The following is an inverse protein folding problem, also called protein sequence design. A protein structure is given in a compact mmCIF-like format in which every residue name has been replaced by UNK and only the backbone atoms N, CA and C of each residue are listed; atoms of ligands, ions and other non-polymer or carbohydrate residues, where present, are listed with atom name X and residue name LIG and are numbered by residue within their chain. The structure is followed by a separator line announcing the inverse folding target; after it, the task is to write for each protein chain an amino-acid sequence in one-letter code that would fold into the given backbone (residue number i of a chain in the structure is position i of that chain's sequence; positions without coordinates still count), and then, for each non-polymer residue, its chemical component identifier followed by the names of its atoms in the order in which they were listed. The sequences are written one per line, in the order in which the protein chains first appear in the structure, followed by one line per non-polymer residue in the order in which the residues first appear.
data_IF_524474934894
#
_entry.id   IF_524474934894
#
_cell.length_a   1.000
_cell.length_b   1.000
_cell.length_c   1.000
_cell.angle_alpha   90.00
_cell.angle_beta   90.00
_cell.angle_gamma   90.00
#
_symmetry.space_group_name_H-M   'P 1'
#
loop_
_entity.id
_entity.type
_entity.pdbx_description
1 polymer ?
#
# COMPACT_ATOMS: atom_id res chain seq x y z
N UNK A 1 19.27 -1.89 -7.05
CA UNK A 1 18.98 -2.82 -6.25
C UNK A 1 17.26 -3.88 -6.57
N UNK A 2 16.89 -4.92 -7.08
CA UNK A 2 15.95 -5.07 -7.22
C UNK A 2 15.20 -5.46 -6.40
N UNK A 3 13.85 -4.72 -6.30
CA UNK A 3 12.90 -5.08 -5.53
C UNK A 3 12.44 -6.50 -5.67
N UNK A 4 12.07 -7.73 -4.89
CA UNK A 4 11.10 -8.37 -4.80
C UNK A 4 10.12 -8.52 -3.71
N UNK A 5 8.74 -8.10 -4.93
CA UNK A 5 7.46 -7.45 -4.18
C UNK A 5 6.54 -9.13 -4.65
N UNK A 6 6.10 -9.38 -3.11
CA UNK A 6 5.57 -10.91 -2.79
C UNK A 6 3.89 -10.03 -2.14
N UNK A 7 3.03 -10.60 -2.81
CA UNK A 7 1.65 -10.74 -2.13
C UNK A 7 1.85 -10.69 -0.53
N UNK A 8 1.16 -9.40 0.23
CA UNK A 8 1.04 -10.22 1.71
C UNK A 8 -0.16 -10.55 2.08
N UNK A 9 -0.45 -11.39 2.85
CA UNK A 9 -2.01 -11.66 3.62
C UNK A 9 -1.76 -11.02 4.51
N UNK A 10 -2.98 -10.58 4.16
CA UNK A 10 -3.87 -9.38 5.57
C UNK A 10 -4.29 -10.06 6.56
N UNK A 11 -4.35 -11.35 6.65
CA UNK A 11 -5.05 -12.38 8.09
C UNK A 11 -4.00 -11.27 8.84
N UNK A 12 -2.72 -11.04 9.22
CA UNK A 12 -2.04 -10.81 10.37
C UNK A 12 -2.36 -9.61 10.46
N UNK A 13 -3.09 -8.32 9.80
CA UNK A 13 -3.49 -7.27 10.04
C UNK A 13 -4.58 -7.38 10.85
N UNK A 14 -4.30 -6.44 11.93
CA UNK A 14 -6.30 -5.62 12.58
C UNK A 14 -6.74 -5.32 11.75
N UNK A 15 -8.41 -5.45 11.98
CA UNK A 15 -9.02 -4.43 11.27
C UNK A 15 -9.33 -2.83 11.59
N UNK A 16 -9.77 -1.99 10.76
CA UNK A 16 -9.54 -0.99 11.32
C UNK A 16 -9.98 -0.22 13.12
N UNK A 17 -11.33 -1.39 13.09
CA UNK A 17 -11.72 -0.58 14.58
C UNK A 17 -10.86 -1.59 15.44
N UNK A 18 -10.20 -2.17 15.21
CA UNK A 18 -9.02 -2.72 16.32
C UNK A 18 -7.73 -2.26 16.37
N UNK A 19 -7.99 -1.14 15.84
CA UNK A 19 -6.70 -0.77 15.49
C UNK A 19 -6.41 0.45 16.84
N UNK A 20 -5.42 0.53 17.72
CA UNK A 20 -5.44 1.56 18.61
C UNK A 20 -5.61 3.28 17.63
N UNK A 21 -5.99 4.27 19.05
CA UNK A 21 -5.44 5.85 18.80
C UNK A 21 -4.15 6.06 18.50
N UNK A 22 -3.50 6.65 18.03
CA UNK A 22 -1.90 7.41 17.99
C UNK A 22 -1.78 7.66 19.42
N UNK A 23 -0.50 7.45 19.51
CA UNK A 23 0.30 8.18 20.61
C UNK A 23 1.40 8.98 20.61
N UNK A 24 1.44 9.36 21.68
CA UNK A 24 2.97 9.84 21.40
C UNK A 24 3.94 9.04 20.74
N UNK A 25 4.22 8.29 21.02
CA UNK A 25 5.43 7.14 20.14
C UNK A 25 5.03 7.11 18.71
N UNK A 26 4.07 7.16 18.45
CA UNK A 26 3.72 6.65 16.89
C UNK A 26 3.62 8.09 16.40
N UNK A 27 3.68 9.60 17.19
CA UNK A 27 3.62 10.54 16.24
C UNK A 27 5.31 11.02 16.27
N UNK A 28 6.40 10.74 17.11
CA UNK A 28 7.44 10.49 17.00
C UNK A 28 8.63 9.59 16.17
N UNK A 29 7.76 8.57 15.93
CA UNK A 29 8.03 7.87 14.66
C UNK A 29 7.58 8.40 13.62
N UNK A 30 6.42 9.36 13.17
CA UNK A 30 5.81 9.82 12.17
C UNK A 30 7.09 11.10 11.62
N UNK A 31 7.51 11.54 12.97
CA UNK A 31 8.02 12.62 12.60
C UNK A 31 9.77 12.32 12.26
N UNK A 32 10.28 10.96 12.49
CA UNK A 32 11.51 10.80 11.84
C UNK A 32 11.36 10.16 10.48
N UNK A 33 10.03 9.58 10.08
CA UNK A 33 9.59 8.70 8.81
C UNK A 33 9.68 10.25 7.95
N UNK A 34 8.99 11.49 8.32
CA UNK A 34 9.31 13.13 7.76
C UNK A 34 10.43 13.21 6.99
N UNK A 35 11.54 12.96 8.52
CA UNK A 35 12.91 13.93 8.16
C UNK A 35 13.75 12.70 7.21
N UNK A 36 13.40 11.48 7.05
CA UNK A 36 13.70 10.54 6.21
C UNK A 36 13.54 10.78 4.67
N UNK A 37 12.00 10.90 4.93
CA UNK A 37 11.57 11.69 3.50
C UNK A 37 12.16 12.89 2.95
N UNK A 38 12.16 13.88 3.54
CA UNK A 38 13.01 15.09 3.68
C UNK A 38 14.46 14.73 2.92
N UNK A 39 15.07 13.96 4.07
CA UNK A 39 16.55 13.95 3.44
C UNK A 39 16.49 13.48 1.91
N UNK A 40 15.80 12.30 1.21
CA UNK A 40 15.52 11.84 0.15
C UNK A 40 15.05 12.52 -0.47
N UNK A 41 14.52 13.75 -0.56
CA UNK A 41 13.76 14.71 -1.60
C UNK A 41 12.25 13.25 -1.96
N UNK A 42 11.15 12.77 -0.56
CA UNK A 42 10.76 11.80 -1.23
C UNK A 42 9.38 12.46 -0.56
N UNK A 43 8.97 13.57 0.00
CA UNK A 43 8.54 14.04 0.92
C UNK A 43 6.43 14.30 -0.29
N UNK A 44 7.26 14.02 -1.47
CA UNK A 44 6.01 14.82 -2.87
C UNK A 44 5.48 12.89 -2.93
N UNK A 45 6.29 12.38 -2.89
CA UNK A 45 6.09 10.80 -3.09
C UNK A 45 5.68 9.74 -2.49
N UNK A 46 5.96 9.71 -1.29
CA UNK A 46 5.23 8.73 0.12
C UNK A 46 4.68 8.99 1.07
N UNK A 47 3.55 8.06 1.34
CA UNK A 47 2.81 8.34 2.58
C UNK A 47 3.04 7.51 3.22
N UNK A 48 2.55 8.07 4.47
CA UNK A 48 2.23 6.82 5.45
C UNK A 48 0.75 6.32 5.64
N UNK A 49 0.81 4.92 5.71
CA UNK A 49 -0.83 4.78 5.95
C UNK A 49 -0.52 3.89 7.02
N UNK A 50 -1.76 3.83 8.25
CA UNK A 50 -1.93 2.97 9.16
C UNK A 50 -2.40 1.60 8.65
N UNK A 51 -1.55 0.70 8.96
CA UNK A 51 -2.01 -0.61 8.54
C UNK A 51 -3.31 -1.26 9.09
N UNK A 52 -4.15 -2.04 8.31
CA UNK A 52 -5.13 -2.63 8.95
C UNK A 52 -5.62 -3.74 7.48
N UNK A 53 -6.34 -3.94 7.67
CA UNK A 53 -7.01 -5.32 6.92
C UNK A 53 -8.56 -4.81 6.65
N UNK A 54 -9.02 -4.85 5.06
CA UNK A 54 -10.49 -4.66 5.01
C UNK A 54 -11.11 -6.35 5.14
N UNK A 55 -10.88 -6.77 4.44
CA UNK A 55 -11.10 -8.00 4.12
C UNK A 55 -9.86 -9.34 4.70
N UNK A 56 -10.29 -10.54 4.37
CA UNK A 56 -9.43 -11.28 4.20
C UNK A 56 -8.95 -11.58 3.26
N UNK A 57 -7.60 -12.32 3.01
CA UNK A 57 -7.21 -12.93 1.81
C UNK A 57 -6.27 -14.03 2.08
N UNK A 58 -6.41 -14.89 0.79
CA UNK A 58 -6.51 -15.99 0.52
C UNK A 58 -4.93 -16.16 -0.37
N UNK A 59 -4.41 -17.41 -0.20
CA UNK A 59 -2.65 -17.64 -0.92
C UNK A 59 -3.02 -16.72 -2.48
N UNK A 60 -1.94 -16.10 -2.51
CA UNK A 60 -1.98 -15.35 -3.82
C UNK A 60 -2.72 -14.47 -4.25
N UNK A 61 -3.57 -14.25 -3.49
CA UNK A 61 -4.68 -12.90 -3.77
C UNK A 61 -4.34 -11.52 -3.05
N UNK A 62 -4.65 -10.76 -3.66
CA UNK A 62 -3.66 -9.24 -3.22
C UNK A 62 -4.87 -8.37 -3.37
N UNK A 63 -5.31 -7.44 -2.52
CA UNK A 63 -6.51 -5.84 -2.87
C UNK A 63 -6.06 -5.24 -3.87
N UNK A 64 -6.90 -5.13 -4.50
CA UNK A 64 -6.72 -4.03 -6.05
C UNK A 64 -7.67 -2.80 -5.97
N UNK A 65 -6.99 -1.97 -5.67
CA UNK A 65 -7.55 -0.35 -5.78
C UNK A 65 -7.92 -0.60 -7.43
N UNK A 66 -9.46 -0.18 -7.59
CA UNK A 66 -9.94 0.37 -9.36
C UNK A 66 -10.32 1.98 -8.64
N UNK A 67 -9.91 3.11 -8.86
CA UNK A 67 -10.62 4.36 -9.16
C UNK A 67 -11.38 4.75 -9.74
N UNK A 68 -12.59 5.38 -9.39
CA UNK A 68 -13.26 5.70 -10.86
C UNK A 68 -13.44 7.23 -10.28
N UNK A 69 -12.66 7.87 -11.36
CA UNK A 69 -12.42 9.51 -11.31
C UNK A 69 -13.58 10.38 -11.59
N UNK A 70 -14.38 10.08 -11.88
CA UNK A 70 -15.95 10.75 -12.46
C UNK A 70 -16.67 10.49 -11.42
N UNK A 71 -17.26 9.75 -10.67
CA UNK A 71 -17.80 8.93 -9.75
C UNK A 71 -17.42 9.32 -8.23
N UNK A 72 -16.06 9.82 -8.26
CA UNK A 72 -15.27 10.28 -7.26
C UNK A 72 -15.30 9.30 -6.18
N UNK A 73 -14.98 7.56 -6.71
CA UNK A 73 -15.19 6.69 -5.62
C UNK A 73 -14.06 5.60 -6.24
N UNK A 74 -13.60 4.88 -5.21
CA UNK A 74 -12.61 3.80 -4.87
C UNK A 74 -12.99 2.34 -4.94
N UNK A 75 -12.81 1.87 -5.29
CA UNK A 75 -12.99 0.42 -5.43
C UNK A 75 -11.98 -1.37 -5.19
N UNK A 76 -11.86 -1.37 -3.54
CA UNK A 76 -10.90 -2.54 -3.67
C UNK A 76 -11.39 -3.84 -4.00
N UNK A 77 -10.99 -4.54 -4.59
CA UNK A 77 -11.65 -6.14 -5.14
C UNK A 77 -10.26 -7.01 -4.46
N UNK A 78 -10.48 -8.02 -4.42
CA UNK A 78 -9.94 -9.19 -4.64
C UNK A 78 -9.26 -9.71 -6.02
N UNK A 79 -7.76 -9.61 -6.41
CA UNK A 79 -6.91 -9.95 -7.09
C UNK A 79 -6.20 -10.50 -7.33
N UNK A 80 -5.57 -11.40 -8.33
CA UNK A 80 -3.95 -12.30 -8.18
C UNK A 80 -3.26 -11.50 -9.38
N UNK A 81 -1.60 -11.52 -8.72
CA UNK A 81 -1.05 -10.56 -9.49
C UNK A 81 -0.95 -11.29 -10.87
N UNK A 82 -1.06 -12.64 -10.96
CA UNK A 82 -0.67 -13.09 -12.22
C UNK A 82 -1.93 -12.77 -13.18
N UNK A 83 -3.08 -12.41 -13.06
CA UNK A 83 -4.27 -11.91 -13.32
C UNK A 83 -4.16 -10.52 -13.62
N UNK A 84 -3.40 -9.94 -13.07
CA UNK A 84 -3.08 -8.44 -12.82
C UNK A 84 -2.32 -7.97 -13.40
N UNK A 85 -1.44 -7.74 -14.46
CA UNK A 85 -0.55 -7.76 -15.14
C UNK A 85 -0.07 -5.86 -14.80
N UNK A 86 -1.32 -5.31 -15.08
CA UNK A 86 -1.24 -3.95 -14.97
C UNK A 86 -1.21 -3.14 -14.09
N UNK A 87 -1.51 -3.77 -12.95
CA UNK A 87 -1.71 -3.61 -10.84
C UNK A 87 0.02 -2.93 -11.09
N UNK A 88 0.17 -1.99 -10.24
CA UNK A 88 1.60 -1.27 -9.79
C UNK A 88 1.51 -1.55 -8.80
N UNK A 89 2.25 -1.97 -7.53
CA UNK A 89 2.21 -1.61 -5.96
C UNK A 89 2.56 -0.19 -5.53
N UNK A 90 1.68 -0.31 -4.57
CA UNK A 90 1.41 1.22 -4.00
C UNK A 90 1.58 1.07 -2.33
N UNK A 91 1.26 0.05 -2.03
CA UNK A 91 1.43 -0.14 -0.65
C UNK A 91 2.67 -1.04 -0.17
N UNK A 92 3.58 -0.87 0.53
CA UNK A 92 4.34 -1.75 1.18
C UNK A 92 4.86 -2.03 2.58
N UNK A 93 4.88 -2.85 3.42
CA UNK A 93 5.01 -2.94 4.69
C UNK A 93 6.47 -3.47 4.43
N UNK A 94 6.89 -3.06 6.03
CA UNK A 94 8.63 -3.95 6.35
C UNK A 94 8.41 -4.58 7.36
N UNK A 95 9.41 -6.10 6.93
CA UNK A 95 9.25 -6.80 7.87
C UNK A 95 10.69 -6.83 8.60
N UNK A 96 10.50 -7.36 9.89
CA UNK A 96 11.87 -7.56 10.60
C UNK A 96 12.66 -8.69 10.48
N UNK A 97 13.68 -7.89 10.42
CA UNK A 97 15.42 -9.13 10.48
C UNK A 97 16.51 -8.18 9.93
N UNK A 98 16.99 -9.06 9.83
CA UNK A 98 18.86 -8.52 9.35
C UNK A 98 18.86 -8.04 8.12
N UNK A 99 18.06 -8.53 7.65
CA UNK A 99 18.00 -7.50 5.92
C UNK A 99 16.20 -6.87 5.75
N UNK A 100 16.49 -5.62 5.73
CA UNK A 100 15.38 -4.74 5.14
C UNK A 100 15.07 -5.28 3.83
N UNK A 101 14.71 -6.49 3.53
CA UNK A 101 13.77 -6.97 2.49
C UNK A 101 12.45 -5.58 2.56
N UNK A 102 12.03 -5.61 1.41
CA UNK A 102 10.50 -4.43 1.24
C UNK A 102 9.62 -5.98 0.80
N UNK A 103 9.89 -6.41 1.92
CA UNK A 103 9.12 -8.07 1.79
C UNK A 103 7.73 -7.90 1.55
N UNK A 104 6.59 -8.70 0.61
CA UNK A 104 5.70 -8.59 0.71
C UNK A 104 4.70 -7.59 1.03
N UNK A 105 4.89 -6.64 -0.31
CA UNK A 105 3.63 -5.95 -0.54
C UNK A 105 1.97 -6.08 -0.43
N UNK A 106 1.49 -5.65 0.01
CA UNK A 106 0.12 -5.48 -0.24
C UNK A 106 0.16 -4.08 -1.55
N UNK A 107 -0.09 -4.75 -2.00
CA UNK A 107 -0.94 -3.90 -3.15
C UNK A 107 -1.91 -3.80 -3.03
N UNK A 108 -1.95 -1.84 -2.95
CA UNK A 108 -3.05 -1.60 -3.70
C UNK A 108 -2.64 -1.49 -5.13
N UNK A 109 -3.04 -2.69 -6.07
CA UNK A 109 -3.02 -2.37 -7.46
C UNK A 109 -3.57 -1.47 -8.13
N UNK A 110 -3.41 -0.31 -8.59
CA UNK A 110 -4.06 0.56 -9.36
C UNK A 110 -3.82 0.40 -10.21
N UNK A 111 -5.03 -0.14 -11.27
CA UNK A 111 -5.34 -0.16 -12.46
C UNK A 111 -6.08 1.00 -13.08
N UNK A 112 -5.32 1.70 -14.20
CA UNK A 112 -5.85 2.68 -14.61
C UNK A 112 -6.87 2.03 -15.78
N UNK A 113 -7.93 2.95 -15.87
CA UNK A 113 -9.03 2.80 -16.61
C UNK A 113 -8.25 3.77 -18.19
N UNK A 114 -8.59 3.04 -19.20
CA UNK A 114 -8.22 3.09 -20.45
C UNK A 114 -7.85 3.86 -21.15
N UNK A 115 -9.19 4.89 -20.64
CA UNK A 115 -9.33 6.39 -21.14
C UNK A 115 -9.25 7.26 -20.56
N UNK A 116 -8.49 7.21 -18.99
CA UNK A 116 -8.34 7.95 -17.81
C UNK A 116 -7.19 7.41 -17.52
N UNK A 117 -5.53 6.89 -18.15
CA UNK A 117 -4.76 6.89 -17.50
C UNK A 117 -3.48 7.59 -16.67
N UNK A 118 -4.22 8.84 -16.62
CA UNK A 118 -3.61 9.69 -16.09
C UNK A 118 -3.98 9.76 -14.45
N UNK A 119 -5.42 9.55 -14.22
CA UNK A 119 -5.54 9.02 -13.01
C UNK A 119 -4.79 8.24 -11.91
N UNK A 120 -4.44 7.44 -12.40
CA UNK A 120 -3.65 6.57 -11.33
C UNK A 120 -1.89 6.88 -11.24
N UNK A 121 -1.78 7.51 -12.44
CA UNK A 121 -0.25 7.96 -12.22
C UNK A 121 -0.24 9.11 -10.96
N UNK A 122 -1.53 10.13 -10.87
CA UNK A 122 -1.75 11.01 -10.16
C UNK A 122 -1.57 10.46 -8.53
N UNK A 123 -3.08 9.39 -8.14
CA UNK A 123 -2.62 8.98 -7.26
C UNK A 123 -1.86 8.07 -6.36
N UNK A 124 -0.50 7.57 -7.12
CA UNK A 124 0.49 7.24 -6.75
C UNK A 124 1.00 8.55 -6.64
#
# INVERSE_FOLDING_TARGET
MALSVRPMQWANLPELHQTAALDDSDLDCLEEIRDVLFRHRKLARFAVHLAHRHFDLGPGEIPIERPDPDGRTQHVTVGRLDDEPEARPTTWLFEEGPELRLSDTVYCGCVSDPNKTEACIRHG
#
